data_IF_729783233130
#
_entry.id   IF_729783233130
#
_cell.length_a   1.000
_cell.length_b   1.000
_cell.length_c   1.000
_cell.angle_alpha   90.00
_cell.angle_beta   90.00
_cell.angle_gamma   90.00
#
_symmetry.space_group_name_H-M   'P 1'
#
loop_
_entity.id
_entity.type
_entity.pdbx_description
1 polymer ?
#
# COMPACT_ATOMS: atom_id res chain seq x y z
N UNK A 1 45.72 -43.20 10.76
CA UNK A 1 45.37 -41.81 10.80
C UNK A 1 43.90 -41.68 10.60
N UNK A 2 43.17 -42.08 11.23
CA UNK A 2 41.71 -41.91 11.16
C UNK A 2 41.14 -40.83 11.62
N UNK A 3 40.85 -40.12 10.58
CA UNK A 3 40.12 -38.76 10.70
C UNK A 3 38.74 -38.38 11.43
N UNK A 4 38.70 -38.03 12.58
CA UNK A 4 37.10 -38.63 13.27
C UNK A 4 35.93 -38.04 12.58
N UNK A 5 35.09 -39.03 11.73
CA UNK A 5 34.12 -38.72 10.72
C UNK A 5 33.10 -38.17 11.51
N UNK A 6 32.77 -37.84 13.20
CA UNK A 6 31.86 -36.92 13.94
C UNK A 6 32.11 -35.88 13.41
N UNK A 7 33.04 -35.04 13.39
CA UNK A 7 33.67 -33.76 12.83
C UNK A 7 33.31 -33.52 11.62
N UNK A 8 33.38 -34.27 10.25
CA UNK A 8 32.57 -34.11 8.57
C UNK A 8 31.39 -33.90 9.09
N UNK A 9 30.33 -35.03 9.59
CA UNK A 9 28.62 -34.91 9.78
C UNK A 9 28.28 -33.37 10.31
N UNK A 10 29.14 -32.88 11.22
CA UNK A 10 28.56 -31.60 11.77
C UNK A 10 29.44 -30.52 11.39
N UNK A 11 30.31 -31.08 10.49
CA UNK A 11 30.68 -29.60 9.49
C UNK A 11 30.00 -29.65 8.33
N UNK A 12 29.23 -30.50 7.77
CA UNK A 12 28.10 -30.67 6.77
C UNK A 12 26.83 -30.18 7.05
N UNK A 13 26.22 -30.37 8.57
CA UNK A 13 25.45 -30.30 8.98
C UNK A 13 25.34 -28.52 9.20
N UNK A 14 26.17 -27.78 9.47
CA UNK A 14 26.41 -26.31 10.03
C UNK A 14 26.12 -25.74 8.47
N UNK A 15 26.82 -25.98 7.70
CA UNK A 15 27.02 -25.84 6.03
C UNK A 15 25.63 -25.38 5.38
N UNK A 16 24.87 -26.73 5.77
CA UNK A 16 23.19 -27.04 5.41
C UNK A 16 22.14 -25.83 6.40
N UNK A 17 22.73 -25.36 7.90
CA UNK A 17 21.90 -24.48 8.14
C UNK A 17 22.40 -22.84 7.85
N UNK A 18 23.20 -22.58 7.26
CA UNK A 18 24.05 -21.45 6.42
C UNK A 18 23.06 -21.32 5.81
N UNK A 19 22.21 -21.99 4.60
CA UNK A 19 22.00 -21.77 3.21
C UNK A 19 20.71 -21.67 3.71
N UNK A 20 19.99 -21.01 4.74
CA UNK A 20 18.81 -20.65 4.45
C UNK A 20 19.35 -19.08 5.11
N UNK A 21 19.99 -18.71 3.76
CA UNK A 21 19.58 -16.96 4.15
C UNK A 21 18.25 -16.36 3.85
N UNK A 22 17.73 -15.41 4.39
CA UNK A 22 16.43 -14.91 4.54
C UNK A 22 16.73 -14.18 3.05
N UNK A 23 16.35 -14.52 2.06
CA UNK A 23 15.52 -13.90 1.05
C UNK A 23 13.92 -13.15 1.67
N UNK A 24 14.18 -12.01 1.91
CA UNK A 24 13.45 -11.37 2.45
C UNK A 24 13.72 -9.96 2.01
N UNK A 25 13.44 -9.55 0.78
CA UNK A 25 13.20 -7.96 -0.15
C UNK A 25 12.70 -8.88 -1.09
N UNK A 26 11.05 -9.50 -1.02
CA UNK A 26 10.61 -9.01 -2.10
C UNK A 26 9.77 -8.10 -2.61
N UNK A 27 10.18 -7.83 -3.84
CA UNK A 27 10.04 -6.57 -4.91
C UNK A 27 8.69 -6.56 -4.63
N UNK A 28 8.10 -6.15 -4.16
CA UNK A 28 6.57 -5.78 -4.16
C UNK A 28 6.71 -4.45 -5.33
N UNK A 29 5.58 -4.99 -6.30
CA UNK A 29 4.89 -3.90 -7.13
C UNK A 29 3.47 -3.17 -6.65
N UNK A 30 3.64 -1.88 -6.50
CA UNK A 30 1.83 -1.11 -6.49
C UNK A 30 1.58 -1.11 -7.63
N UNK A 31 0.32 -1.37 -7.81
CA UNK A 31 -0.08 -0.66 -8.91
C UNK A 31 -1.40 0.14 -8.89
N UNK A 32 -1.50 1.37 -9.37
CA UNK A 32 -2.52 2.39 -8.43
C UNK A 32 -3.83 2.49 -9.86
N UNK A 33 -4.99 2.29 -9.75
CA UNK A 33 -5.89 2.74 -10.86
C UNK A 33 -6.67 3.60 -10.19
N UNK A 34 -7.32 4.70 -10.38
CA UNK A 34 -7.88 5.69 -10.33
C UNK A 34 -8.78 6.27 -11.11
N UNK A 35 -10.22 6.15 -10.67
CA UNK A 35 -11.54 6.70 -11.53
C UNK A 35 -11.48 7.78 -11.12
N UNK A 36 -11.80 8.88 -12.25
CA UNK A 36 -12.22 10.53 -11.59
C UNK A 36 -14.11 10.37 -12.17
N UNK A 37 -14.36 11.08 -11.70
CA UNK A 37 -16.22 11.26 -11.87
C UNK A 37 -16.19 11.66 -13.02
N UNK A 38 -17.42 11.45 -13.75
CA UNK A 38 -17.99 11.76 -14.90
C UNK A 38 -18.55 12.92 -14.42
N UNK A 39 -18.54 13.74 -13.70
CA UNK A 39 -19.50 15.03 -13.33
C UNK A 39 -19.07 16.60 -13.41
N UNK A 40 -19.94 17.31 -13.74
CA UNK A 40 -19.54 18.71 -14.64
C UNK A 40 -18.39 18.72 -13.46
N UNK A 41 -16.92 19.39 -13.82
CA UNK A 41 -16.08 19.66 -13.19
C UNK A 41 -15.26 18.92 -12.52
N UNK A 42 -15.87 17.53 -12.99
CA UNK A 42 -14.82 16.55 -11.69
C UNK A 42 -13.39 15.99 -12.12
N UNK A 43 -12.75 16.70 -13.20
CA UNK A 43 -11.34 16.80 -13.06
C UNK A 43 -10.55 17.23 -12.19
N UNK A 44 -9.43 17.48 -12.00
CA UNK A 44 -8.26 18.08 -11.22
C UNK A 44 -6.86 18.76 -12.17
N UNK A 45 -6.95 20.14 -12.32
CA UNK A 45 -5.65 20.30 -12.47
C UNK A 45 -4.17 20.77 -11.12
N UNK A 46 -4.70 20.12 -10.20
CA UNK A 46 -3.89 19.71 -9.04
C UNK A 46 -2.91 18.56 -9.54
N UNK A 47 -2.05 18.38 -8.39
CA UNK A 47 -1.20 17.60 -8.10
C UNK A 47 -1.81 16.47 -7.07
N UNK A 48 -2.02 15.31 -7.35
CA UNK A 48 -3.03 13.94 -7.20
C UNK A 48 -2.05 13.43 -6.14
N UNK A 49 -2.06 13.42 -4.69
CA UNK A 49 -1.05 12.67 -3.70
C UNK A 49 -1.87 11.57 -3.27
N UNK A 50 -1.11 10.37 -3.20
CA UNK A 50 -1.58 8.81 -2.36
C UNK A 50 -0.55 8.67 -1.36
N UNK A 51 -1.53 8.36 0.08
CA UNK A 51 -0.82 7.35 0.93
C UNK A 51 -1.29 6.31 1.55
N UNK A 52 -0.41 5.32 0.91
CA UNK A 52 -0.86 3.74 1.61
C UNK A 52 -0.20 4.11 3.13
N UNK A 53 -0.56 3.49 3.82
CA UNK A 53 -0.17 3.16 5.29
C UNK A 53 -0.62 1.55 5.44
N UNK A 54 0.66 1.21 6.56
CA UNK A 54 0.45 0.30 6.86
C UNK A 54 0.05 0.02 8.57
N UNK A 55 -0.21 -1.35 9.10
CA UNK A 55 -0.71 -1.74 10.12
C UNK A 55 0.22 -0.63 11.36
N UNK A 56 1.23 -0.26 11.28
CA UNK A 56 1.89 0.37 11.97
C UNK A 56 1.79 2.05 11.91
N UNK A 57 1.14 2.59 10.62
CA UNK A 57 0.72 4.05 10.95
C UNK A 57 1.85 4.63 10.26
N UNK A 58 3.04 4.12 10.03
CA UNK A 58 4.09 5.16 9.00
C UNK A 58 3.51 5.50 7.50
N UNK A 59 3.85 6.36 7.19
CA UNK A 59 2.99 7.44 5.90
C UNK A 59 4.30 8.33 5.24
N UNK A 60 4.17 8.80 3.79
CA UNK A 60 4.33 9.37 3.19
C UNK A 60 3.30 10.11 2.72
N UNK A 61 3.58 11.37 3.27
CA UNK A 61 2.33 12.64 2.75
C UNK A 61 3.25 13.30 1.83
N UNK A 62 2.62 13.36 0.54
CA UNK A 62 3.14 14.35 -0.68
C UNK A 62 1.73 15.51 -0.41
N UNK A 63 1.74 16.63 -0.09
CA UNK A 63 0.83 17.74 -0.10
C UNK A 63 1.31 18.50 -1.19
N UNK A 64 0.34 18.58 -2.28
CA UNK A 64 0.19 19.79 -3.39
C UNK A 64 -1.73 19.83 -3.49
N UNK A 65 -2.48 21.64 -3.13
CA UNK A 65 -3.63 21.32 -3.44
C UNK A 65 -3.40 23.13 -3.65
N UNK A 66 -3.35 23.22 -5.01
CA UNK A 66 -3.06 24.68 -5.77
C UNK A 66 -4.70 25.39 -5.31
N UNK A 67 -4.36 26.60 -5.11
CA UNK A 67 -5.14 27.74 -5.09
C UNK A 67 -5.72 28.59 -6.82
N UNK A 68 -6.25 27.42 -7.41
CA UNK A 68 -6.78 27.69 -8.83
C UNK A 68 -8.39 27.42 -9.13
N UNK A 69 -7.99 28.45 -10.18
CA UNK A 69 -9.79 27.65 -10.86
C UNK A 69 -9.16 26.40 -11.29
N UNK A 70 -10.38 25.46 -10.81
CA UNK A 70 -10.07 23.76 -11.34
C UNK A 70 -9.52 22.97 -10.17
N UNK A 71 -8.90 24.04 -9.21
CA UNK A 71 -8.41 22.51 -8.21
C UNK A 71 -9.26 21.15 -7.42
N UNK A 72 -10.54 21.43 -7.75
CA UNK A 72 -11.80 20.50 -6.95
C UNK A 72 -11.22 19.22 -7.74
N UNK A 73 -11.38 17.77 -7.15
CA UNK A 73 -11.35 17.07 -7.60
C UNK A 73 -12.45 15.69 -7.26
N UNK A 74 -13.26 15.23 -8.00
CA UNK A 74 -13.95 14.21 -7.67
C UNK A 74 -13.77 12.96 -7.87
N UNK A 75 -14.03 12.20 -7.18
CA UNK A 75 -12.84 10.72 -6.93
C UNK A 75 -14.16 9.62 -6.87
N UNK A 76 -13.83 8.86 -7.68
CA UNK A 76 -15.15 7.44 -7.53
C UNK A 76 -14.69 6.54 -6.73
N UNK A 77 -13.25 5.77 -7.47
CA UNK A 77 -12.71 4.75 -6.50
C UNK A 77 -11.20 5.27 -6.60
N UNK A 78 -10.63 4.15 -6.22
CA UNK A 78 -8.85 3.92 -6.17
C UNK A 78 -9.04 2.41 -6.30
N UNK A 79 -8.50 1.79 -6.64
CA UNK A 79 -8.05 0.26 -6.24
C UNK A 79 -6.38 -0.31 -6.68
N UNK A 80 -6.28 -0.65 -5.69
CA UNK A 80 -4.42 -0.49 -5.34
C UNK A 80 -4.44 -2.75 -5.57
N UNK A 81 -3.29 -2.71 -6.48
CA UNK A 81 -3.11 -3.99 -6.66
C UNK A 81 -1.71 -3.94 -6.51
N UNK A 82 -1.25 -5.17 -5.74
CA UNK A 82 0.00 -5.55 -4.83
C UNK A 82 0.49 -7.29 -5.76
N UNK A 83 1.51 -6.98 -5.96
CA UNK A 83 2.11 -8.19 -6.83
C UNK A 83 3.23 -8.27 -6.72
N UNK A 84 4.09 -9.43 -5.45
CA UNK A 84 5.58 -9.68 -5.25
C UNK A 84 5.78 -10.92 -5.86
N UNK A 85 7.03 -11.57 -6.47
CA UNK A 85 7.87 -12.10 -7.11
C UNK A 85 7.32 -13.57 -6.69
N UNK A 86 6.56 -14.24 -7.54
CA UNK A 86 6.06 -15.43 -7.21
C UNK A 86 5.13 -15.43 -5.98
N UNK A 87 4.15 -14.63 -6.03
CA UNK A 87 3.61 -14.41 -4.96
C UNK A 87 2.06 -14.15 -5.66
N UNK A 88 1.16 -14.47 -4.67
CA UNK A 88 -0.29 -14.35 -4.98
C UNK A 88 -0.31 -12.58 -5.21
N UNK A 89 -1.48 -12.71 -6.83
CA UNK A 89 -1.60 -11.26 -6.11
C UNK A 89 -2.89 -10.80 -5.58
N UNK A 90 -2.58 -9.86 -4.64
CA UNK A 90 -3.84 -9.05 -3.84
C UNK A 90 -4.53 -7.62 -4.04
N UNK A 91 -5.30 -7.93 -4.52
CA UNK A 91 -6.07 -6.55 -4.82
C UNK A 91 -7.52 -6.00 -4.21
N UNK A 92 -7.11 -4.25 -3.48
CA UNK A 92 -8.04 -3.96 -2.55
C UNK A 92 -8.80 -2.51 -3.73
N UNK A 93 -10.00 -2.61 -3.46
CA UNK A 93 -10.92 -1.29 -4.39
C UNK A 93 -11.35 -0.86 -2.88
N UNK A 94 -10.98 1.08 -2.90
CA UNK A 94 -11.24 1.80 -2.13
C UNK A 94 -12.49 2.48 -2.38
N UNK A 95 -13.83 2.87 -2.28
CA UNK A 95 -15.08 3.46 -2.70
C UNK A 95 -14.48 4.94 -2.15
N UNK A 96 -14.26 6.07 -2.81
CA UNK A 96 -14.59 7.74 -2.69
C UNK A 96 -15.53 8.51 -2.61
N UNK A 97 -16.30 8.43 -3.35
CA UNK A 97 -17.40 9.27 -3.99
C UNK A 97 -17.54 9.97 -3.48
N UNK A 98 -16.34 11.28 -4.04
CA UNK A 98 -17.05 12.48 -3.18
C UNK A 98 -16.00 13.94 -3.91
N UNK A 99 -16.05 14.81 -3.27
CA UNK A 99 -15.04 16.44 -4.18
C UNK A 99 -13.85 16.13 -2.92
N UNK A 100 -12.81 16.47 -3.41
CA UNK A 100 -11.68 17.22 -2.71
C UNK A 100 -11.31 18.59 -3.16
N UNK A 101 -12.07 18.91 -2.39
CA UNK A 101 -12.13 20.73 -2.57
C UNK A 101 -12.82 21.11 -1.46
N UNK A 102 -11.98 22.35 -1.60
CA UNK A 102 -12.44 23.45 -0.26
C UNK A 102 -13.61 24.19 -0.37
N UNK A 103 -14.11 24.60 -1.65
CA UNK A 103 -15.47 25.24 -2.07
C UNK A 103 -16.31 24.58 -2.23
N UNK A 104 -16.52 22.99 -2.29
CA UNK A 104 -17.62 22.30 -2.50
C UNK A 104 -17.28 21.42 -1.69
N UNK A 105 -18.85 20.85 -1.14
CA UNK A 105 -19.09 19.98 0.00
C UNK A 105 -18.36 18.56 -0.27
N UNK A 106 -17.63 17.75 0.46
CA UNK A 106 -17.97 18.02 2.25
C UNK A 106 -16.61 18.90 2.69
N UNK A 107 -16.38 20.14 1.62
CA UNK A 107 -15.35 21.02 2.21
C UNK A 107 -13.75 20.25 2.61
N UNK A 108 -13.58 19.14 2.54
CA UNK A 108 -11.95 18.51 2.53
C UNK A 108 -11.54 17.98 1.42
N UNK A 109 -10.46 18.13 1.20
CA UNK A 109 -8.86 17.66 0.58
C UNK A 109 -8.26 16.45 0.62
N UNK A 110 -9.22 15.53 1.33
CA UNK A 110 -8.48 14.17 1.38
C UNK A 110 -9.44 13.26 1.85
N UNK A 111 -9.34 12.12 1.37
CA UNK A 111 -10.32 10.87 1.67
C UNK A 111 -9.50 9.98 1.97
N UNK A 112 -9.91 9.59 3.47
CA UNK A 112 -9.26 8.63 3.89
C UNK A 112 -10.37 7.04 3.93
N UNK A 113 -10.14 5.81 3.76
CA UNK A 113 -10.32 4.79 3.93
C UNK A 113 -9.84 3.68 4.18
N UNK A 114 -10.27 2.73 5.57
CA UNK A 114 -9.74 2.43 6.36
C UNK A 114 -10.43 0.54 6.15
N UNK A 115 -9.92 0.11 5.14
CA UNK A 115 -10.41 -1.68 5.00
C UNK A 115 -9.73 -2.65 6.23
N UNK A 116 -9.17 -1.89 6.42
CA UNK A 116 -8.34 -3.22 7.58
C UNK A 116 -9.44 -3.56 8.36
N UNK A 117 -9.24 -5.08 8.52
CA UNK A 117 -10.38 -5.62 9.99
C UNK A 117 -9.91 -4.96 11.14
N UNK A 118 -10.81 -4.60 11.90
CA UNK A 118 -10.88 -4.27 13.01
C UNK A 118 -10.48 -4.86 14.02
N UNK A 119 -9.20 -5.19 14.79
CA UNK A 119 -8.32 -6.09 15.23
C UNK A 119 -9.78 -6.41 16.64
N UNK A 120 -9.98 -8.01 16.87
CA UNK A 120 -11.40 -8.67 16.97
C UNK A 120 -12.15 -8.17 18.10
N UNK A 121 -13.36 -8.83 18.60
CA UNK A 121 -13.95 -8.01 19.61
C UNK A 121 -13.73 -7.62 20.99
N UNK A 122 -14.07 -6.81 21.99
CA UNK A 122 -13.52 -7.20 23.13
C UNK A 122 -14.93 -8.30 23.90
N UNK A 123 -14.35 -9.06 24.08
CA UNK A 123 -14.42 -10.54 24.43
C UNK A 123 -15.33 -9.76 25.99
N UNK A 124 -16.55 -9.87 26.08
CA UNK A 124 -17.57 -9.41 27.22
C UNK A 124 -17.41 -10.79 28.30
#
# INVERSE_FOLDING_TARGET
MAIPTQLKLSFFLLLSISTVALADEEDCVYSLYIRTGSIIKGGTDSIISLKLQDGQGEFIEINNLETGAGHGWYCNYMEVTVAGVHSPCSQQQFTVEQWLALDTSPYNLTAIRNNCPSEFPVDV
#
